data_IF_760416484248
#
_entry.id   IF_760416484248
#
_cell.length_a   1.000
_cell.length_b   1.000
_cell.length_c   1.000
_cell.angle_alpha   90.00
_cell.angle_beta   90.00
_cell.angle_gamma   90.00
#
_symmetry.space_group_name_H-M   'P 1'
#
loop_
_entity.id
_entity.type
_entity.pdbx_description
1 polymer ?
#
# COMPACT_ATOMS: atom_id res chain seq x y z
N UNK A 1 25.08 -9.85 20.26
CA UNK A 1 24.09 -9.21 19.17
C UNK A 1 23.40 -8.24 18.92
N UNK A 2 23.12 -7.91 18.71
CA UNK A 2 22.28 -6.25 18.71
C UNK A 2 21.26 -6.36 19.16
N UNK A 3 20.63 -5.65 20.55
CA UNK A 3 19.45 -5.62 20.97
C UNK A 3 18.48 -4.57 20.81
N UNK A 4 18.21 -4.11 19.69
CA UNK A 4 17.92 -2.61 19.69
C UNK A 4 18.81 -1.61 19.84
N UNK A 5 17.95 -0.05 19.32
CA UNK A 5 18.75 1.02 19.38
C UNK A 5 18.70 1.82 18.35
N UNK A 6 19.41 3.06 17.68
CA UNK A 6 19.39 3.67 17.46
C UNK A 6 19.95 3.23 16.04
N UNK A 7 19.89 3.17 14.94
CA UNK A 7 20.64 3.02 13.63
C UNK A 7 20.68 3.93 12.71
N UNK A 8 22.76 4.17 12.69
CA UNK A 8 22.78 5.21 11.48
C UNK A 8 22.75 4.50 9.84
N UNK A 9 22.98 5.71 9.51
CA UNK A 9 22.62 5.44 7.98
C UNK A 9 23.87 4.76 7.47
N UNK A 10 23.14 3.54 6.91
CA UNK A 10 24.19 2.41 6.55
C UNK A 10 23.61 1.40 5.73
N UNK A 11 24.56 0.27 5.16
CA UNK A 11 23.67 -0.76 4.81
C UNK A 11 23.93 -1.93 6.02
N UNK A 12 23.48 -2.74 6.42
CA UNK A 12 23.55 -3.79 7.40
C UNK A 12 22.79 -5.11 7.15
N UNK A 13 23.21 -6.14 7.25
CA UNK A 13 22.88 -7.52 7.10
C UNK A 13 22.69 -8.31 8.32
N UNK A 14 22.18 -9.49 8.53
CA UNK A 14 21.95 -10.14 9.60
C UNK A 14 22.62 -11.11 9.26
N UNK A 15 23.98 -11.74 10.44
CA UNK A 15 24.28 -12.36 10.16
C UNK A 15 24.32 -14.07 11.24
N UNK A 16 22.71 -13.81 12.39
CA UNK A 16 22.14 -14.61 13.19
C UNK A 16 20.49 -13.74 12.61
N UNK A 17 19.92 -15.17 13.77
CA UNK A 17 18.58 -14.30 14.07
C UNK A 17 18.79 -13.43 15.45
N UNK A 18 17.97 -12.62 15.07
CA UNK A 18 18.05 -11.46 16.66
C UNK A 18 16.98 -11.25 17.36
N UNK A 19 17.13 -11.29 18.22
CA UNK A 19 15.56 -10.90 19.22
C UNK A 19 16.03 -9.69 20.35
N UNK A 20 15.37 -8.84 19.92
CA UNK A 20 15.10 -7.18 20.21
C UNK A 20 14.70 -7.39 21.90
N UNK A 21 15.23 -6.34 22.56
CA UNK A 21 15.32 -5.80 23.72
C UNK A 21 14.70 -4.39 24.08
N UNK A 22 15.14 -3.89 23.44
CA UNK A 22 14.83 -2.47 23.38
C UNK A 22 14.14 -2.26 21.63
N UNK A 23 13.73 -1.04 21.09
CA UNK A 23 13.53 -0.64 19.93
C UNK A 23 14.55 -0.35 19.11
N UNK A 24 14.45 -0.79 18.04
CA UNK A 24 15.04 -0.23 16.71
C UNK A 24 14.88 1.07 16.34
N UNK A 25 14.87 2.12 16.39
CA UNK A 25 14.70 3.60 15.56
C UNK A 25 15.65 4.45 14.47
N UNK A 26 15.11 4.71 13.37
CA UNK A 26 15.86 5.24 12.74
C UNK A 26 15.39 6.45 12.78
N UNK A 27 16.04 7.49 12.92
CA UNK A 27 15.98 9.04 12.97
C UNK A 27 15.55 9.72 11.72
N UNK A 28 14.75 10.96 11.88
CA UNK A 28 14.73 11.74 10.33
C UNK A 28 16.05 12.44 9.79
N UNK A 29 16.35 11.84 8.27
CA UNK A 29 16.94 12.06 7.69
C UNK A 29 17.99 10.98 7.22
N UNK A 30 17.95 9.56 8.16
CA UNK A 30 18.60 8.52 7.98
C UNK A 30 17.99 8.00 6.74
N UNK A 31 19.53 6.90 6.27
CA UNK A 31 18.90 6.10 5.02
C UNK A 31 19.53 4.88 5.63
N UNK A 32 18.86 3.85 5.78
CA UNK A 32 19.16 2.61 6.31
C UNK A 32 18.57 1.15 5.90
N UNK A 33 19.61 0.74 5.46
CA UNK A 33 19.22 -0.64 4.31
C UNK A 33 19.62 -1.39 5.65
N UNK A 34 18.78 -2.52 5.96
CA UNK A 34 18.81 -3.76 6.23
C UNK A 34 18.62 -4.82 5.12
N UNK A 35 19.73 -5.65 4.73
CA UNK A 35 19.49 -6.88 4.66
C UNK A 35 19.11 -8.13 5.74
N UNK A 36 17.91 -8.82 5.82
CA UNK A 36 17.52 -9.74 6.32
C UNK A 36 18.51 -11.00 6.44
N UNK A 37 19.14 -11.38 4.85
CA UNK A 37 19.87 -12.75 5.15
C UNK A 37 19.62 -13.83 5.08
N UNK A 38 18.32 -14.34 5.13
CA UNK A 38 17.08 -15.54 5.42
C UNK A 38 16.94 -15.31 6.88
N UNK A 39 17.41 -14.52 7.89
CA UNK A 39 17.12 -14.20 9.02
C UNK A 39 16.10 -13.70 10.07
N UNK A 40 16.06 -13.62 10.66
CA UNK A 40 14.42 -12.99 11.55
C UNK A 40 14.82 -11.80 12.51
N UNK A 41 13.99 -11.09 12.40
CA UNK A 41 14.33 -10.18 13.85
C UNK A 41 12.72 -9.85 14.54
N UNK A 42 13.28 -10.85 15.76
CA UNK A 42 11.64 -11.21 16.41
C UNK A 42 12.19 -10.03 17.89
N UNK A 43 11.28 -10.27 19.00
CA UNK A 43 10.88 -9.15 20.04
C UNK A 43 10.91 -10.54 21.16
N UNK A 44 11.48 -10.07 22.33
CA UNK A 44 11.32 -10.30 23.12
C UNK A 44 9.51 -9.84 23.72
N UNK A 45 9.13 -10.28 25.09
CA UNK A 45 7.88 -9.30 25.67
C UNK A 45 8.50 -8.20 26.28
N UNK A 46 8.49 -7.18 25.59
CA UNK A 46 9.63 -5.65 26.30
C UNK A 46 8.28 -5.24 26.72
N UNK A 47 8.46 -5.39 28.24
CA UNK A 47 7.34 -4.10 29.11
C UNK A 47 7.58 -2.94 28.59
N UNK A 48 6.88 -1.88 28.31
CA UNK A 48 6.79 -0.18 28.30
C UNK A 48 6.93 0.24 26.74
N UNK A 49 6.56 -0.56 25.69
CA UNK A 49 6.96 0.02 24.46
C UNK A 49 5.08 -0.43 23.48
N UNK A 50 5.01 0.68 22.87
CA UNK A 50 4.09 0.14 22.13
C UNK A 50 4.46 -0.09 20.54
N UNK A 51 5.58 0.07 20.37
CA UNK A 51 6.35 0.01 19.33
C UNK A 51 7.57 -1.07 19.19
N UNK A 52 8.18 -1.81 18.33
CA UNK A 52 8.92 -2.46 17.36
C UNK A 52 10.52 -1.83 16.88
N UNK A 53 9.77 -0.90 15.95
CA UNK A 53 10.62 -0.45 15.40
C UNK A 53 9.71 1.01 14.82
N UNK A 54 10.55 2.04 15.08
CA UNK A 54 10.48 3.18 14.88
C UNK A 54 11.09 3.66 13.59
N UNK A 55 10.46 4.03 12.59
CA UNK A 55 10.72 4.55 11.16
C UNK A 55 10.53 6.18 10.67
N UNK A 56 11.53 6.94 11.32
CA UNK A 56 11.36 8.46 10.89
C UNK A 56 12.50 9.08 9.94
N UNK A 57 12.16 8.12 9.27
CA UNK A 57 13.68 8.29 7.83
C UNK A 57 13.78 7.61 7.05
N UNK A 58 14.52 7.14 5.87
CA UNK A 58 14.09 6.27 4.88
C UNK A 58 14.75 4.36 5.49
N UNK A 59 13.91 3.84 5.53
CA UNK A 59 14.50 2.25 5.73
C UNK A 59 14.17 1.20 4.73
N UNK A 60 15.02 0.46 4.29
CA UNK A 60 15.12 -0.26 3.10
C UNK A 60 14.99 -1.82 3.92
N UNK A 61 14.14 -2.53 4.05
CA UNK A 61 14.04 -3.83 4.10
C UNK A 61 14.05 -5.02 3.40
N UNK A 62 15.40 -5.24 2.61
CA UNK A 62 15.26 -6.75 2.05
C UNK A 62 15.67 -7.74 2.42
N UNK A 63 14.90 -8.84 1.69
CA UNK A 63 15.45 -10.43 2.26
C UNK A 63 16.11 -10.68 0.96
N UNK A 64 17.15 -10.61 1.15
CA UNK A 64 18.50 -11.30 -0.36
C UNK A 64 18.63 -12.57 -0.48
N UNK A 65 18.43 -13.50 0.27
CA UNK A 65 18.31 -15.04 0.06
C UNK A 65 16.64 -15.51 -0.26
N UNK A 66 16.88 -16.52 -0.18
CA UNK A 66 15.64 -17.44 -0.88
C UNK A 66 14.74 -18.09 0.33
N UNK A 67 15.69 -17.96 1.31
CA UNK A 67 15.25 -18.31 2.91
C UNK A 67 14.20 -17.27 3.19
N UNK A 68 12.96 -17.60 4.11
CA UNK A 68 12.06 -16.68 4.74
C UNK A 68 12.72 -15.73 6.12
N UNK A 69 13.68 -15.13 5.70
CA UNK A 69 14.02 -13.81 6.65
C UNK A 69 12.37 -13.22 6.56
N UNK A 70 12.47 -12.96 8.09
CA UNK A 70 10.63 -12.25 8.68
C UNK A 70 11.39 -11.59 9.79
N UNK A 71 10.38 -10.10 9.57
CA UNK A 71 10.17 -9.10 10.58
C UNK A 71 8.95 -9.92 11.65
N UNK A 72 9.17 -10.56 12.91
CA UNK A 72 8.36 -10.51 13.58
C UNK A 72 7.93 -10.25 15.04
N UNK A 73 7.18 -9.62 15.47
CA UNK A 73 6.73 -8.45 16.32
C UNK A 73 5.26 -8.47 16.56
N UNK A 74 4.69 -9.80 16.40
CA UNK A 74 3.30 -9.61 16.52
C UNK A 74 2.91 -8.63 17.46
N UNK A 75 3.18 -8.54 19.53
CA UNK A 75 2.51 -7.99 19.82
C UNK A 75 2.57 -6.73 20.00
N UNK A 76 3.79 -5.90 19.18
CA UNK A 76 4.27 -4.43 18.95
C UNK A 76 3.92 -4.08 17.33
N UNK A 77 3.72 -3.03 17.67
CA UNK A 77 3.61 -2.11 16.03
C UNK A 77 4.67 -1.54 15.50
N UNK A 78 4.92 -1.79 14.49
CA UNK A 78 5.34 -0.97 13.18
C UNK A 78 5.19 -0.04 13.00
N UNK A 79 5.96 1.05 13.38
CA UNK A 79 5.66 3.01 13.32
C UNK A 79 6.34 3.18 12.19
N UNK A 80 5.73 3.59 10.92
CA UNK A 80 6.31 4.66 10.06
C UNK A 80 5.74 6.02 10.66
N UNK A 81 6.83 7.25 10.60
CA UNK A 81 5.90 8.20 11.10
C UNK A 81 6.91 9.50 10.54
N UNK A 82 6.78 10.87 10.44
CA UNK A 82 7.15 12.16 10.09
C UNK A 82 8.07 12.03 8.56
N UNK A 83 7.44 11.76 7.83
CA UNK A 83 7.80 11.99 5.79
C UNK A 83 8.71 10.68 6.01
N UNK A 84 8.37 9.53 7.07
CA UNK A 84 9.68 8.50 6.41
C UNK A 84 9.08 7.92 5.46
N UNK A 85 10.22 6.58 4.72
CA UNK A 85 9.67 5.95 3.76
C UNK A 85 10.32 4.49 3.93
N UNK A 86 9.30 3.54 4.15
CA UNK A 86 9.65 2.06 4.21
C UNK A 86 10.11 1.39 2.19
N UNK A 87 10.99 1.07 2.13
CA UNK A 87 11.10 0.13 0.80
C UNK A 87 11.41 -1.18 1.11
N UNK A 88 11.93 -1.89 0.15
CA UNK A 88 12.30 -3.50 0.22
C UNK A 88 11.13 -4.45 0.02
N UNK A 89 11.34 -5.78 -0.14
CA UNK A 89 11.06 -6.85 -0.54
C UNK A 89 10.94 -8.10 1.37
N UNK A 90 11.09 -7.33 2.22
CA UNK A 90 11.33 -8.33 3.57
C UNK A 90 9.10 -8.48 3.70
N UNK A 91 8.94 -9.94 4.29
CA UNK A 91 8.10 -9.71 5.03
C UNK A 91 8.00 -9.69 6.23
N UNK A 92 7.06 -8.72 6.88
CA UNK A 92 6.68 -8.14 7.79
C UNK A 92 5.19 -9.05 8.55
N UNK A 93 5.33 -9.50 10.30
CA UNK A 93 4.33 -9.96 10.55
C UNK A 93 3.64 -9.34 12.01
N UNK A 94 4.46 -8.13 12.06
CA UNK A 94 3.93 -7.12 12.81
C UNK A 94 3.02 -6.59 12.69
N UNK A 95 2.11 -6.05 13.47
CA UNK A 95 0.67 -4.63 12.95
C UNK A 95 1.54 -3.31 12.39
N UNK A 96 1.14 -2.70 11.74
CA UNK A 96 2.07 -1.32 11.21
C UNK A 96 1.03 0.29 11.33
N UNK A 97 1.41 0.97 11.58
CA UNK A 97 0.92 2.33 11.65
C UNK A 97 1.99 3.11 10.77
N UNK A 98 1.11 3.35 9.86
CA UNK A 98 1.88 4.79 8.78
C UNK A 98 0.97 5.67 9.06
N UNK A 99 2.09 7.26 9.02
CA UNK A 99 1.09 8.71 9.28
C UNK A 99 2.37 9.51 9.21
N UNK A 100 1.48 11.13 8.84
CA UNK A 100 2.31 11.72 8.91
C UNK A 100 3.01 12.06 7.91
N UNK A 101 2.39 11.88 6.50
CA UNK A 101 3.27 11.82 4.96
C UNK A 101 4.13 10.54 4.56
N UNK A 102 3.98 9.84 5.80
CA UNK A 102 5.03 8.71 5.47
C UNK A 102 4.61 7.69 4.37
N UNK A 103 5.53 7.40 3.81
CA UNK A 103 4.95 6.37 2.54
C UNK A 103 5.33 4.97 2.86
N UNK A 104 4.31 4.19 1.96
CA UNK A 104 5.29 2.69 1.95
C UNK A 104 5.00 2.08 0.25
N UNK A 105 6.31 1.42 0.04
CA UNK A 105 6.77 1.67 -1.67
C UNK A 105 7.41 -0.37 -1.24
N UNK A 106 6.44 -1.26 -0.58
CA UNK A 106 7.41 -2.40 -0.70
C UNK A 106 6.46 -3.44 -0.08
N UNK A 107 7.68 -4.16 0.66
CA UNK A 107 7.40 -5.09 1.71
C UNK A 107 6.04 -6.27 1.47
N UNK A 108 6.07 -7.32 2.06
CA UNK A 108 5.05 -7.96 2.19
C UNK A 108 4.31 -8.32 3.64
N UNK A 109 3.23 -7.26 3.60
CA UNK A 109 2.76 -7.10 5.19
C UNK A 109 1.80 -8.58 5.63
N UNK A 110 2.35 -9.38 6.82
CA UNK A 110 1.28 -11.11 6.94
C UNK A 110 0.22 -10.13 8.31
N UNK A 111 0.47 -8.86 9.32
CA UNK A 111 -0.51 -8.39 9.74
C UNK A 111 -1.27 -6.53 9.02
N UNK A 112 -2.63 -6.58 9.92
CA UNK A 112 -2.92 -5.56 9.52
C UNK A 112 -1.94 -4.13 9.88
N UNK A 113 -2.32 -3.39 8.81
CA UNK A 113 -1.81 -1.75 8.50
C UNK A 113 -3.19 -0.91 8.93
N UNK A 114 -2.43 0.31 9.38
CA UNK A 114 -3.54 1.40 9.26
C UNK A 114 -2.53 2.72 8.83
N UNK A 115 -3.08 3.47 8.09
CA UNK A 115 -2.69 4.69 7.48
C UNK A 115 -3.65 5.71 7.49
N UNK A 116 -2.95 6.75 8.24
CA UNK A 116 -3.76 7.79 8.20
C UNK A 116 -2.73 9.12 8.19
N UNK A 117 -3.53 10.15 8.61
CA UNK A 117 -2.71 11.93 8.53
C UNK A 117 -1.80 12.05 7.13
N UNK A 118 -2.36 11.60 6.15
CA UNK A 118 -1.37 12.04 4.78
C UNK A 118 -0.33 11.12 4.34
N UNK A 119 -0.45 9.58 4.91
CA UNK A 119 0.73 8.65 4.23
C UNK A 119 -0.23 8.36 3.04
N UNK A 120 0.60 7.31 3.10
CA UNK A 120 0.48 7.33 1.42
C UNK A 120 1.07 5.50 1.55
N UNK A 121 0.33 4.56 0.54
CA UNK A 121 0.61 3.02 0.29
C UNK A 121 0.83 3.11 -1.36
N UNK A 122 2.40 3.11 -2.06
CA UNK A 122 2.19 2.97 -3.13
C UNK A 122 2.80 2.10 -3.70
N UNK A 123 2.95 0.77 -3.07
CA UNK A 123 3.12 -0.59 -3.36
C UNK A 123 3.11 -1.26 -2.07
N UNK A 124 3.58 -2.25 -2.53
CA UNK A 124 3.75 -3.76 -1.61
C UNK A 124 2.10 -4.87 -1.72
N UNK A 125 2.68 -6.15 -1.00
CA UNK A 125 1.66 -6.64 -0.60
C UNK A 125 0.95 -6.68 0.70
N UNK A 126 0.05 -6.87 0.51
CA UNK A 126 -0.70 -6.74 2.01
C UNK A 126 -2.22 -8.32 2.33
N UNK A 127 -1.31 -8.72 3.10
CA UNK A 127 -2.20 -10.09 3.18
C UNK A 127 -3.33 -10.19 4.63
N UNK A 128 -2.93 -8.81 4.87
CA UNK A 128 -4.62 -8.94 5.97
C UNK A 128 -4.91 -7.50 5.89
N UNK A 129 -6.38 -6.66 6.70
CA UNK A 129 -6.92 -5.94 6.45
C UNK A 129 -5.62 -4.29 6.66
N UNK A 130 -6.42 -3.98 5.72
CA UNK A 130 -6.04 -2.11 5.20
C UNK A 130 -7.18 -1.19 6.06
N UNK A 131 -6.83 -0.61 6.74
CA UNK A 131 -7.28 1.03 7.24
C UNK A 131 -6.99 2.21 6.89
N UNK A 132 -7.86 2.95 6.28
CA UNK A 132 -6.97 4.38 5.36
C UNK A 132 -8.36 5.53 6.26
N UNK A 133 -7.54 5.94 6.77
CA UNK A 133 -8.07 7.25 7.42
C UNK A 133 -7.48 8.55 6.63
N UNK A 134 -7.80 9.76 7.85
CA UNK A 134 -7.56 11.26 7.07
C UNK A 134 -6.38 12.03 6.12
N UNK A 135 -7.14 11.54 5.07
CA UNK A 135 -6.75 12.08 4.03
C UNK A 135 -5.31 11.07 3.40
N UNK A 136 -5.33 10.10 4.04
CA UNK A 136 -4.31 8.62 3.43
C UNK A 136 -4.64 8.39 2.03
N UNK A 137 -3.66 7.54 1.82
CA UNK A 137 -4.10 7.26 0.30
C UNK A 137 -3.57 6.11 -0.20
N UNK A 138 -3.74 5.34 -1.01
CA UNK A 138 -3.90 4.06 -1.94
C UNK A 138 -3.62 4.74 -3.32
N UNK A 139 -2.23 4.47 -3.24
CA UNK A 139 -1.99 5.00 -4.88
C UNK A 139 -1.52 3.26 -6.00
N UNK A 140 -0.74 2.46 -4.75
CA UNK A 140 -0.28 1.12 -5.85
C UNK A 140 -0.68 -0.02 -4.66
N UNK A 141 0.18 -1.09 -4.84
CA UNK A 141 0.19 -2.10 -3.97
C UNK A 141 -0.86 -3.24 -4.84
N UNK A 142 -0.89 -4.54 -4.03
CA UNK A 142 -1.97 -5.10 -3.85
C UNK A 142 -2.15 -5.84 -2.20
N UNK A 143 -3.82 -6.39 -2.55
CA UNK A 143 -4.60 -6.08 -1.36
C UNK A 143 -4.94 -7.30 -1.23
N UNK A 144 -5.04 -8.50 -0.55
CA UNK A 144 -5.58 -9.69 -0.50
C UNK A 144 -6.72 -9.92 0.77
N UNK A 145 -6.79 -9.07 1.43
CA UNK A 145 -7.79 -8.78 1.89
C UNK A 145 -8.59 -7.42 2.10
N UNK A 146 -9.56 -7.60 2.95
CA UNK A 146 -10.88 -6.08 3.19
C UNK A 146 -9.88 -4.38 3.18
N UNK A 147 -10.04 -4.47 2.14
CA UNK A 147 -9.70 -2.44 2.73
C UNK A 147 -10.81 -1.67 3.06
N UNK A 148 -10.81 -1.20 3.99
CA UNK A 148 -11.81 -0.48 4.86
C UNK A 148 -11.24 1.38 4.53
N UNK A 149 -12.25 2.11 4.12
CA UNK A 149 -11.78 3.58 3.95
C UNK A 149 -12.47 4.10 4.73
N UNK A 150 -11.87 5.46 5.68
CA UNK A 150 -12.61 5.94 6.51
C UNK A 150 -11.96 7.58 6.32
N UNK A 151 -13.25 8.16 6.87
CA UNK A 151 -13.17 9.67 6.92
C UNK A 151 -12.87 10.23 5.74
N UNK A 152 -11.80 10.84 5.23
CA UNK A 152 -11.33 11.42 4.14
C UNK A 152 -10.00 10.97 3.16
N UNK A 153 -10.66 9.13 3.41
CA UNK A 153 -9.18 8.39 2.60
C UNK A 153 -9.49 8.45 1.19
N UNK A 154 -8.72 8.28 0.41
CA UNK A 154 -8.38 8.31 -1.00
C UNK A 154 -7.96 6.54 -1.53
N UNK A 155 -8.67 6.03 -2.24
CA UNK A 155 -8.24 4.96 -3.47
C UNK A 155 -7.86 5.83 -4.92
N UNK A 156 -6.33 6.07 -5.09
CA UNK A 156 -6.01 6.27 -6.44
C UNK A 156 -5.85 5.11 -7.32
N UNK A 157 -4.93 3.98 -6.69
CA UNK A 157 -4.34 2.82 -7.71
C UNK A 157 -4.30 1.92 -6.95
N UNK A 158 -3.89 0.60 -7.31
CA UNK A 158 -3.69 -0.79 -6.92
C UNK A 158 -4.23 -1.71 -6.92
N UNK A 159 -4.74 -3.16 -6.63
CA UNK A 159 -5.17 -4.33 -7.10
C UNK A 159 -6.20 -4.76 -5.76
N UNK A 160 -7.33 -4.94 -5.60
CA UNK A 160 -8.31 -5.31 -4.62
C UNK A 160 -8.73 -6.70 -4.93
N UNK A 161 -8.80 -7.72 -4.52
CA UNK A 161 -8.53 -9.15 -4.07
C UNK A 161 -10.22 -9.26 -3.59
N UNK A 162 -10.52 -8.47 -2.58
CA UNK A 162 -11.85 -8.30 -1.73
C UNK A 162 -12.63 -6.91 -2.07
N UNK A 163 -13.81 -7.21 -1.67
CA UNK A 163 -15.14 -5.93 -1.18
C UNK A 163 -13.96 -4.77 -0.86
N UNK A 164 -13.65 -3.49 -1.09
CA UNK A 164 -13.82 -2.53 -0.16
C UNK A 164 -15.20 -2.19 0.70
N UNK A 165 -15.22 -1.70 1.75
CA UNK A 165 -15.99 -1.10 2.46
C UNK A 165 -15.61 0.38 3.08
N UNK A 166 -16.74 0.90 3.11
CA UNK A 166 -16.75 2.20 3.88
C UNK A 166 -18.07 2.96 4.48
N UNK A 167 -18.21 3.89 5.16
CA UNK A 167 -19.00 4.41 5.49
C UNK A 167 -19.09 5.80 4.97
N UNK A 168 -18.53 6.00 3.61
CA UNK A 168 -18.20 7.38 2.88
C UNK A 168 -18.61 6.97 1.41
N UNK A 169 -19.03 7.96 0.97
CA UNK A 169 -18.91 7.73 -0.47
C UNK A 169 -17.69 8.86 -1.70
N UNK A 170 -17.58 8.71 -2.68
CA UNK A 170 -17.01 9.43 -3.59
C UNK A 170 -15.30 9.65 -3.34
N UNK A 171 -14.80 8.38 -2.91
CA UNK A 171 -13.36 8.27 -2.61
C UNK A 171 -12.46 7.13 -3.40
N UNK A 172 -13.33 6.47 -4.88
CA UNK A 172 -12.15 5.74 -5.54
C UNK A 172 -12.10 6.42 -6.98
N UNK A 173 -11.15 6.96 -6.87
CA UNK A 173 -10.66 7.61 -8.08
C UNK A 173 -9.73 6.58 -9.15
N UNK A 174 -9.02 5.75 -9.04
CA UNK A 174 -8.15 4.60 -9.56
C UNK A 174 -8.51 3.30 -8.92
N UNK A 175 -7.79 2.12 -9.58
CA UNK A 175 -7.48 1.08 -9.46
C UNK A 175 -8.09 -0.17 -10.00
N UNK A 176 -8.03 -1.38 -9.59
CA UNK A 176 -8.15 -2.78 -10.16
C UNK A 176 -8.83 -3.72 -9.03
N UNK A 177 -10.07 -4.23 -9.32
CA UNK A 177 -10.60 -4.83 -8.20
C UNK A 177 -11.12 -6.35 -9.02
N UNK A 178 -11.25 -7.34 -8.19
CA UNK A 178 -11.61 -8.35 -8.28
C UNK A 178 -13.33 -8.40 -8.35
N UNK A 179 -14.07 -7.76 -7.26
CA UNK A 179 -15.93 -7.66 -7.10
C UNK A 179 -16.03 -6.16 -7.79
N UNK A 180 -16.44 -6.28 -8.32
CA UNK A 180 -17.29 -4.44 -8.50
C UNK A 180 -17.44 -3.89 -7.65
N UNK A 181 -17.01 -2.74 -7.60
CA UNK A 181 -16.94 -1.61 -5.93
C UNK A 181 -18.46 -0.96 -5.86
N UNK A 182 -19.00 -0.71 -5.32
CA UNK A 182 -20.15 0.01 -4.72
C UNK A 182 -20.54 1.22 -5.75
N UNK A 183 -21.24 1.69 -6.50
CA UNK A 183 -21.45 2.58 -7.19
C UNK A 183 -20.82 4.33 -6.50
N UNK A 184 -21.76 4.54 -5.39
CA UNK A 184 -21.59 5.17 -3.98
C UNK A 184 -20.04 5.39 -3.74
N UNK A 185 -19.15 5.00 -4.20
CA UNK A 185 -18.00 5.03 -3.48
C UNK A 185 -16.85 5.55 -4.93
N UNK A 186 -17.42 5.69 -6.20
CA UNK A 186 -16.59 6.81 -6.85
C UNK A 186 -16.86 7.94 -7.03
N UNK A 187 -15.80 7.96 -7.21
CA UNK A 187 -15.44 9.46 -7.19
C UNK A 187 -16.23 10.25 -8.32
N UNK A 188 -16.66 11.62 -8.51
CA UNK A 188 -17.07 12.28 -9.14
C UNK A 188 -16.04 12.53 -10.46
N UNK A 189 -16.51 12.25 -11.40
CA UNK A 189 -15.85 12.41 -12.77
C UNK A 189 -14.78 11.00 -13.32
N UNK A 190 -14.99 9.96 -12.37
CA UNK A 190 -14.70 8.38 -13.24
C UNK A 190 -15.68 7.67 -12.87
N UNK A 191 -15.62 6.78 -13.54
CA UNK A 191 -16.35 5.64 -13.96
C UNK A 191 -16.03 4.23 -13.93
N UNK A 192 -16.47 2.79 -13.33
CA UNK A 192 -16.44 2.00 -13.42
C UNK A 192 -16.22 1.23 -14.99
N UNK A 193 -15.28 0.49 -15.66
CA UNK A 193 -14.94 -0.18 -16.56
C UNK A 193 -14.57 -1.32 -16.43
N UNK A 194 -14.33 -2.20 -17.39
CA UNK A 194 -13.85 -3.53 -17.76
C UNK A 194 -12.74 -3.31 -17.53
N UNK A 195 -11.68 -4.74 -16.93
CA UNK A 195 -10.35 -3.96 -17.49
C UNK A 195 -9.20 -4.48 -17.84
N UNK A 196 -9.97 -6.06 -18.85
CA UNK A 196 -9.22 -6.90 -19.81
C UNK A 196 -8.49 -7.58 -18.71
N UNK A 197 -8.45 -8.04 -17.50
CA UNK A 197 -7.91 -8.75 -17.00
C UNK A 197 -8.72 -9.46 -16.23
N UNK A 198 -8.33 -10.77 -16.25
CA UNK A 198 -9.29 -12.00 -15.72
C UNK A 198 -9.71 -11.90 -14.23
N UNK A 199 -8.25 -11.45 -13.38
CA UNK A 199 -8.15 -11.46 -11.59
C UNK A 199 -8.73 -10.56 -11.40
N UNK A 200 -8.87 -9.20 -12.14
CA UNK A 200 -9.28 -8.11 -12.01
C UNK A 200 -10.23 -7.65 -12.87
N UNK A 201 -11.54 -7.88 -12.99
CA UNK A 201 -12.37 -7.78 -14.35
C UNK A 201 -12.92 -5.98 -14.57
N UNK A 202 -12.81 -5.02 -12.85
CA UNK A 202 -13.23 -4.19 -12.86
C UNK A 202 -12.14 -2.77 -12.39
N UNK A 203 -12.09 -1.96 -13.51
CA UNK A 203 -11.55 -1.22 -12.88
C UNK A 203 -11.81 0.56 -13.19
N UNK A 204 -11.12 1.56 -12.03
CA UNK A 204 -12.21 2.66 -12.26
C UNK A 204 -11.22 3.63 -13.20
N UNK A 205 -11.77 4.33 -14.20
CA UNK A 205 -10.88 5.46 -14.54
C UNK A 205 -11.48 6.33 -14.19
N UNK A 206 -10.50 7.59 -14.83
CA UNK A 206 -11.64 8.64 -15.34
C UNK A 206 -12.35 9.27 -16.04
N UNK A 207 -13.58 10.04 -16.37
CA UNK A 207 -14.21 10.39 -17.34
C UNK A 207 -13.84 11.42 -18.19
N UNK A 208 -13.43 11.38 -19.65
CA UNK A 208 -13.30 11.98 -20.10
C UNK A 208 -14.20 13.31 -20.82
N UNK A 209 -14.18 15.16 -20.37
CA UNK A 209 -15.46 16.00 -20.18
C UNK A 209 -14.45 16.23 -21.46
N UNK A 210 -15.47 16.79 -22.48
CA UNK A 210 -14.86 17.49 -23.54
C UNK A 210 -16.43 19.19 -24.02
N UNK A 211 -16.40 20.30 -24.11
CA UNK A 211 -17.62 21.00 -24.24
C UNK A 211 -18.65 20.76 -23.39
N UNK A 212 -18.53 20.07 -22.07
CA UNK A 212 -19.65 19.73 -21.58
C UNK A 212 -20.49 18.51 -21.42
N UNK A 213 -19.49 17.42 -22.74
CA UNK A 213 -20.40 16.11 -22.86
C UNK A 213 -19.06 15.41 -22.20
N UNK A 214 -19.47 14.40 -21.47
CA UNK A 214 -18.80 13.34 -20.68
C UNK A 214 -18.79 12.30 -21.69
N UNK A 215 -18.10 12.07 -22.22
CA UNK A 215 -17.20 10.33 -22.59
C UNK A 215 -16.86 9.51 -21.15
N UNK A 216 -17.44 8.26 -21.39
CA UNK A 216 -17.41 7.53 -20.57
C UNK A 216 -16.85 5.81 -21.10
N UNK A 217 -16.75 5.79 -22.66
CA UNK A 217 -16.31 4.89 -23.37
C UNK A 217 -15.35 5.12 -24.16
N UNK A 218 -13.86 4.22 -23.81
CA UNK A 218 -12.92 4.62 -24.31
C UNK A 218 -12.69 3.95 -25.51
N UNK A 219 -11.82 4.68 -26.46
CA UNK A 219 -11.41 3.30 -27.70
C UNK A 219 -9.94 3.59 -27.58
N UNK A 220 -9.50 2.50 -28.22
CA UNK A 220 -7.69 2.19 -28.00
C UNK A 220 -7.82 1.41 -28.96
N UNK A 221 -6.53 0.86 -29.24
CA UNK A 221 -5.85 -0.08 -30.00
C UNK A 221 -6.18 -1.29 -30.39
N UNK A 222 -7.17 -1.88 -29.11
CA UNK A 222 -8.29 -3.17 -29.16
C UNK A 222 -9.63 -2.79 -30.31
N UNK A 223 -9.89 -1.83 -30.81
CA UNK A 223 -10.61 -1.42 -31.81
C UNK A 223 -10.29 -1.63 -32.92
N UNK A 224 -10.89 -2.76 -33.68
CA UNK A 224 -10.12 -2.46 -35.09
C UNK A 224 -11.46 -1.94 -36.52
N UNK A 225 -12.24 -1.39 -35.95
CA UNK A 225 -13.71 -0.65 -36.51
C UNK A 225 -14.59 -1.63 -36.41
N UNK A 226 -15.73 -0.83 -36.59
CA UNK A 226 -17.08 -1.54 -37.05
C UNK A 226 -18.24 -0.72 -36.42
N UNK A 227 -19.06 -1.74 -35.47
CA UNK A 227 -20.54 -0.49 -35.72
C UNK A 227 -20.02 0.09 -34.15
N UNK A 228 -20.41 1.31 -33.35
CA UNK A 228 -20.38 1.66 -32.03
C UNK A 228 -22.07 1.70 -32.01
N UNK A 229 -22.07 0.91 -30.68
CA UNK A 229 -23.35 1.51 -29.87
C UNK A 229 -22.95 2.28 -29.54
N UNK A 230 -24.54 2.52 -28.95
CA UNK A 230 -24.89 4.26 -28.83
C UNK A 230 -24.00 5.03 -27.46
N UNK A 231 -23.76 5.95 -27.28
CA UNK A 231 -22.92 6.40 -26.31
C UNK A 231 -21.72 7.17 -26.72
N UNK A 232 -21.01 8.01 -25.80
CA UNK A 232 -19.93 9.18 -25.99
C UNK A 232 -18.97 8.45 -26.16
N UNK A 233 -18.18 8.55 -26.93
CA UNK A 233 -16.63 7.38 -26.55
C UNK A 233 -15.76 8.35 -26.91
N UNK A 234 -14.19 8.39 -26.81
CA UNK A 234 -12.86 9.32 -26.24
C UNK A 234 -12.04 8.41 -26.84
N UNK A 235 -10.98 8.88 -27.95
CA UNK A 235 -9.57 8.04 -27.96
C UNK A 235 -8.78 8.12 -27.16
N UNK A 236 -8.07 7.45 -26.39
CA UNK A 236 -6.82 7.04 -25.58
C UNK A 236 -5.73 7.14 -26.13
N UNK A 237 -5.68 6.51 -27.48
CA UNK A 237 -4.30 6.92 -28.47
C UNK A 237 -4.74 6.89 -29.69
N UNK A 238 -3.73 7.03 -30.73
CA UNK A 238 -3.86 6.77 -32.25
C UNK A 238 -4.20 5.34 -32.46
N UNK A 239 -5.09 5.17 -33.27
CA UNK A 239 -5.89 3.63 -33.15
C UNK A 239 -6.11 3.68 -35.11
#
# INVERSE_FOLDING_TARGET
SFKGGYLASGNYYLTEDITLASIIQINAGSDVKICLNGKSINTEDVTGYDYTIRNYGTLTLNNCDTANGIINTYSFTFLCYNNSVLYGNAAIYSPMEVKGRSKISGCTLNNHITCSANSEITGGTFLDRTYIHNSAVISGGTFNQEVKVFDSGVITGGYFSKAISSYNGNFIKGGYFKTKPDDSYIADGYAITASGNSNYPYKVVALHTCNGVTYDKPLDSSFKGGYLASGNYYLTEDI
#
